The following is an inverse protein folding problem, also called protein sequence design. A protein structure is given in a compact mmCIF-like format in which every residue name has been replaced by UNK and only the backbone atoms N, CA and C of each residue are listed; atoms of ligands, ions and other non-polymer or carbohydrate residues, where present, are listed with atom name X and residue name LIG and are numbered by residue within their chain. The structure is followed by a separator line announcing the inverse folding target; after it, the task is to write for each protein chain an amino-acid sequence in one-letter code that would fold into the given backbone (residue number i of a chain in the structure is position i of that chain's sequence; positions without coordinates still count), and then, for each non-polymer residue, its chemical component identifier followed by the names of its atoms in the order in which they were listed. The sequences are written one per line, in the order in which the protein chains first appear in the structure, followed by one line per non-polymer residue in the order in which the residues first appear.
data_IF_244385084017
#
_entry.id   IF_244385084017
#
_cell.length_a   1.000
_cell.length_b   1.000
_cell.length_c   1.000
_cell.angle_alpha   90.00
_cell.angle_beta   90.00
_cell.angle_gamma   90.00
#
_symmetry.space_group_name_H-M   'P 1'
#
loop_
_entity.id
_entity.type
_entity.pdbx_description
1 polymer ?
#
# COMPACT_ATOMS: atom_id res chain seq x y z
N UNK A 1 -6.11 1.08 51.65
CA UNK A 1 -4.95 0.03 50.77
C UNK A 1 -5.60 -1.49 50.71
N UNK A 2 -4.95 -1.69 49.52
CA UNK A 2 -4.96 -3.09 49.05
C UNK A 2 -6.72 -2.66 47.70
N UNK A 3 -5.86 -2.00 46.66
CA UNK A 3 -5.52 -2.40 45.46
C UNK A 3 -6.48 -3.70 44.43
N UNK A 4 -7.19 -3.27 43.65
CA UNK A 4 -8.11 -3.76 42.77
C UNK A 4 -6.72 -3.60 41.28
N UNK A 5 -6.47 -5.34 41.06
CA UNK A 5 -5.69 -5.20 40.22
C UNK A 5 -6.39 -5.56 38.80
N UNK A 6 -6.08 -4.76 38.16
CA UNK A 6 -6.77 -5.31 36.77
C UNK A 6 -6.16 -6.49 35.95
N UNK A 7 -7.16 -7.32 35.42
CA UNK A 7 -6.85 -8.42 34.87
C UNK A 7 -6.24 -8.27 33.63
N UNK A 8 -4.97 -7.86 33.49
CA UNK A 8 -4.57 -7.85 31.87
C UNK A 8 -4.48 -9.72 31.46
N UNK A 9 -5.68 -9.39 30.38
CA UNK A 9 -5.62 -10.71 29.34
C UNK A 9 -4.63 -10.20 28.65
N UNK A 10 -2.97 -11.47 29.14
CA UNK A 10 -2.25 -11.39 27.79
C UNK A 10 -3.33 -12.37 27.08
N UNK A 11 -3.14 -12.06 25.40
CA UNK A 11 -3.78 -13.04 24.48
C UNK A 11 -2.65 -13.45 23.99
N UNK A 12 -2.35 -15.01 24.61
CA UNK A 12 -1.87 -15.79 24.60
C UNK A 12 -1.17 -15.49 22.06
N UNK A 13 -0.58 -15.02 22.00
CA UNK A 13 -0.24 -14.73 20.47
C UNK A 13 0.47 -16.49 19.98
N UNK A 14 -0.05 -16.92 19.75
CA UNK A 14 0.35 -18.10 18.86
C UNK A 14 0.72 -17.91 17.79
N UNK A 15 2.67 -17.68 17.85
CA UNK A 15 3.25 -17.25 16.45
C UNK A 15 3.13 -18.65 15.38
N UNK A 16 1.73 -18.75 14.48
CA UNK A 16 2.27 -19.47 13.65
C UNK A 16 2.90 -19.56 13.04
N UNK A 17 3.68 -20.76 12.60
CA UNK A 17 4.91 -20.39 11.30
C UNK A 17 3.88 -21.28 10.23
N UNK A 18 3.68 -20.48 9.60
CA UNK A 18 2.98 -20.66 8.46
C UNK A 18 4.26 -20.75 7.72
N UNK A 19 4.20 -22.03 7.55
CA UNK A 19 5.52 -22.52 6.73
C UNK A 19 5.18 -22.31 5.01
N UNK A 20 5.49 -20.84 4.63
CA UNK A 20 5.85 -20.78 3.08
C UNK A 20 6.31 -21.59 2.34
N UNK A 21 5.34 -22.31 1.69
CA UNK A 21 6.73 -23.03 0.35
C UNK A 21 6.17 -21.54 -0.70
N UNK A 22 7.23 -20.67 -0.49
CA UNK A 22 7.63 -19.60 -1.20
C UNK A 22 7.85 -20.67 -2.85
N UNK A 23 6.77 -20.25 -3.79
CA UNK A 23 7.20 -21.02 -5.09
C UNK A 23 8.92 -20.74 -5.83
N UNK A 24 9.68 -21.70 -6.04
CA UNK A 24 10.74 -21.34 -6.10
C UNK A 24 11.54 -20.84 -7.63
N UNK A 25 11.87 -19.75 -7.94
CA UNK A 25 11.78 -19.29 -9.45
C UNK A 25 13.09 -19.97 -10.12
N UNK A 26 12.32 -20.10 -11.21
CA UNK A 26 13.42 -21.23 -12.13
C UNK A 26 13.84 -20.21 -13.54
N UNK A 27 15.04 -20.64 -13.92
CA UNK A 27 15.16 -19.83 -14.85
C UNK A 27 15.48 -20.97 -16.32
N UNK A 28 14.44 -20.78 -17.25
CA UNK A 28 14.44 -21.72 -18.34
C UNK A 28 15.88 -22.19 -18.84
N UNK A 29 16.29 -23.10 -19.41
CA UNK A 29 17.80 -23.67 -19.90
C UNK A 29 17.76 -22.37 -21.28
N UNK A 30 18.90 -22.14 -21.66
CA UNK A 30 18.93 -21.63 -22.94
C UNK A 30 20.41 -22.54 -23.23
N UNK A 31 20.18 -22.44 -25.01
CA UNK A 31 21.43 -22.60 -25.58
C UNK A 31 22.75 -21.82 -25.19
N UNK A 32 23.99 -22.15 -25.20
CA UNK A 32 25.04 -21.35 -25.21
C UNK A 32 25.19 -20.89 -26.77
N UNK A 33 26.13 -19.06 -26.18
CA UNK A 33 26.84 -18.35 -27.00
C UNK A 33 27.26 -18.98 -27.99
N UNK A 34 26.80 -18.77 -29.64
CA UNK A 34 27.73 -19.36 -30.36
C UNK A 34 28.27 -18.23 -31.71
N UNK A 35 27.46 -16.86 -31.18
CA UNK A 35 28.24 -15.89 -32.21
C UNK A 35 27.11 -14.47 -32.25
N UNK A 36 27.97 -13.46 -32.95
CA UNK A 36 27.02 -12.05 -33.05
C UNK A 36 25.87 -12.01 -34.68
N UNK A 37 24.85 -11.62 -34.25
CA UNK A 37 24.79 -10.61 -35.58
C UNK A 37 23.92 -9.22 -35.07
N UNK A 38 24.60 -8.59 -35.99
CA UNK A 38 24.20 -6.62 -35.88
C UNK A 38 23.11 -6.49 -36.76
N UNK A 39 22.18 -5.78 -36.57
CA UNK A 39 20.83 -5.85 -37.14
C UNK A 39 19.77 -6.32 -36.56
N UNK A 40 18.96 -6.96 -37.23
CA UNK A 40 17.80 -6.83 -37.13
C UNK A 40 16.95 -7.83 -36.12
N UNK A 41 16.18 -7.65 -35.49
CA UNK A 41 15.03 -8.45 -34.11
C UNK A 41 15.40 -10.00 -34.59
N UNK A 42 15.98 -10.29 -33.61
CA UNK A 42 16.06 -12.30 -33.58
C UNK A 42 15.44 -12.64 -31.80
N UNK A 43 15.04 -13.58 -31.56
CA UNK A 43 14.39 -14.01 -30.49
C UNK A 43 13.98 -15.69 -30.73
N UNK A 44 13.32 -16.11 -29.86
CA UNK A 44 12.67 -17.33 -29.50
C UNK A 44 11.27 -17.14 -29.75
N UNK A 45 10.36 -18.42 -29.92
CA UNK A 45 9.07 -18.34 -29.74
C UNK A 45 8.71 -19.87 -29.59
N UNK A 46 7.58 -20.30 -28.64
CA UNK A 46 7.11 -21.24 -27.72
C UNK A 46 5.66 -21.85 -27.30
N UNK A 47 5.60 -22.51 -27.80
CA UNK A 47 4.40 -23.18 -26.84
C UNK A 47 4.14 -23.32 -25.24
N UNK A 48 3.79 -22.71 -24.82
CA UNK A 48 3.53 -22.95 -23.14
C UNK A 48 2.69 -24.22 -23.04
N UNK A 49 3.68 -25.33 -22.05
CA UNK A 49 3.32 -26.22 -21.61
C UNK A 49 2.27 -26.06 -20.24
N UNK A 50 2.09 -25.73 -19.61
CA UNK A 50 1.83 -25.70 -18.42
C UNK A 50 1.10 -23.87 -18.28
N UNK A 51 0.72 -23.98 -16.82
CA UNK A 51 0.58 -22.28 -16.51
C UNK A 51 1.97 -22.18 -16.23
N UNK A 52 2.41 -20.41 -15.88
CA UNK A 52 3.61 -20.05 -15.47
C UNK A 52 3.34 -18.98 -15.50
N UNK A 53 4.23 -18.05 -14.61
CA UNK A 53 4.29 -16.24 -14.43
C UNK A 53 5.49 -16.19 -15.18
N UNK A 54 6.01 -15.31 -16.08
CA UNK A 54 7.44 -14.73 -16.51
C UNK A 54 7.58 -13.57 -15.38
N UNK A 55 8.75 -14.23 -14.30
CA UNK A 55 9.02 -13.02 -13.50
C UNK A 55 10.25 -12.04 -13.50
N UNK A 56 10.63 -12.62 -14.55
CA UNK A 56 12.29 -11.78 -15.39
C UNK A 56 12.33 -12.14 -16.38
N UNK A 57 13.28 -11.32 -16.80
CA UNK A 57 13.36 -11.07 -18.35
C UNK A 57 15.11 -10.21 -18.81
N UNK A 58 15.86 -11.02 -19.02
CA UNK A 58 17.23 -10.23 -19.31
C UNK A 58 17.89 -10.38 -20.81
N UNK A 59 18.81 -9.79 -21.62
CA UNK A 59 19.44 -10.04 -22.26
C UNK A 59 20.77 -10.30 -21.88
N UNK A 60 21.70 -11.35 -22.05
CA UNK A 60 22.54 -12.20 -21.30
C UNK A 60 24.02 -11.01 -21.89
N UNK A 61 24.90 -10.74 -21.00
CA UNK A 61 26.08 -9.21 -20.99
C UNK A 61 27.06 -9.97 -21.59
N UNK A 62 27.44 -11.70 -21.58
CA UNK A 62 28.66 -12.38 -22.14
C UNK A 62 29.13 -11.79 -23.19
N UNK A 63 28.49 -11.15 -24.38
CA UNK A 63 28.48 -10.89 -25.41
C UNK A 63 28.56 -9.69 -26.05
N UNK A 64 28.26 -8.81 -25.08
CA UNK A 64 28.20 -6.94 -25.43
C UNK A 64 27.53 -6.89 -24.32
N UNK A 65 28.12 -5.78 -23.42
CA UNK A 65 27.74 -4.37 -22.62
C UNK A 65 26.65 -3.33 -22.74
N UNK A 66 26.57 -3.12 -24.24
CA UNK A 66 25.45 -2.57 -24.58
C UNK A 66 24.05 -2.47 -23.96
N UNK A 67 23.32 -1.11 -24.05
CA UNK A 67 22.07 -1.49 -23.37
C UNK A 67 21.15 -2.34 -24.19
N UNK A 68 20.17 -2.98 -23.12
CA UNK A 68 19.47 -4.03 -23.66
C UNK A 68 17.94 -3.93 -24.16
N UNK A 69 17.29 -3.67 -25.58
CA UNK A 69 16.04 -3.80 -25.61
C UNK A 69 15.63 -5.45 -25.93
N UNK A 70 14.29 -5.37 -25.27
CA UNK A 70 13.58 -6.73 -24.99
C UNK A 70 11.65 -6.34 -25.49
N UNK A 71 11.01 -7.43 -26.03
CA UNK A 71 9.93 -6.97 -26.19
C UNK A 71 9.19 -9.05 -26.21
N UNK A 72 8.36 -8.96 -25.20
CA UNK A 72 7.61 -10.15 -24.86
C UNK A 72 6.62 -10.26 -25.38
N UNK A 73 5.94 -11.10 -26.87
CA UNK A 73 4.63 -10.99 -27.11
C UNK A 73 3.94 -12.45 -26.78
N UNK A 74 2.51 -12.28 -27.00
CA UNK A 74 1.71 -13.39 -27.08
C UNK A 74 1.17 -13.85 -29.01
N UNK A 75 0.87 -14.44 -29.65
CA UNK A 75 0.32 -14.60 -30.28
C UNK A 75 -1.61 -14.88 -30.37
N UNK A 76 -1.75 -14.25 -31.26
CA UNK A 76 -3.58 -14.75 -31.10
C UNK A 76 -4.05 -15.66 -31.65
N UNK A 77 -3.59 -15.82 -32.33
CA UNK A 77 -4.15 -17.07 -33.65
C UNK A 77 -3.38 -18.31 -33.73
N UNK A 78 -2.20 -18.48 -33.41
CA UNK A 78 -1.98 -19.26 -33.60
C UNK A 78 -0.19 -19.03 -33.28
N UNK A 79 1.32 -19.58 -33.86
CA UNK A 79 2.27 -19.62 -33.97
C UNK A 79 2.39 -18.48 -34.90
N UNK A 80 3.66 -18.14 -35.22
CA UNK A 80 3.95 -16.87 -35.95
C UNK A 80 4.45 -17.79 -37.15
N UNK A 81 4.25 -17.09 -38.89
CA UNK A 81 4.03 -17.77 -39.29
C UNK A 81 5.51 -18.30 -40.53
N UNK A 82 5.84 -19.13 -40.70
CA UNK A 82 7.35 -19.32 -41.61
C UNK A 82 7.49 -18.20 -42.50
N UNK A 83 8.79 -17.86 -42.31
CA UNK A 83 9.61 -16.88 -43.72
C UNK A 83 9.57 -17.60 -45.12
N UNK A 84 8.70 -17.10 -46.15
CA UNK A 84 8.53 -15.36 -45.93
C UNK A 84 7.46 -14.50 -45.66
N UNK A 85 6.72 -15.24 -45.20
CA UNK A 85 4.86 -14.46 -44.56
C UNK A 85 5.88 -13.89 -42.95
N UNK A 86 4.86 -12.77 -42.59
CA UNK A 86 4.84 -11.94 -41.53
C UNK A 86 3.12 -11.92 -40.89
N UNK A 87 3.53 -11.97 -39.52
CA UNK A 87 2.62 -11.53 -38.62
C UNK A 87 2.37 -10.01 -37.94
N UNK A 88 1.22 -9.41 -38.14
CA UNK A 88 1.30 -8.87 -36.63
C UNK A 88 -0.27 -9.24 -35.74
N UNK A 89 -0.65 -9.90 -35.65
CA UNK A 89 -1.07 -10.79 -34.93
C UNK A 89 -0.92 -11.14 -33.62
N UNK A 90 -0.56 -10.34 -32.70
CA UNK A 90 -0.34 -10.59 -31.49
C UNK A 90 -0.17 -9.46 -30.55
N UNK A 91 -0.21 -9.68 -29.64
CA UNK A 91 -0.49 -8.53 -28.10
C UNK A 91 1.44 -8.36 -27.70
N UNK A 92 1.58 -7.38 -27.75
CA UNK A 92 3.04 -6.81 -26.81
C UNK A 92 2.49 -6.56 -25.17
N UNK A 93 2.64 -8.04 -24.79
CA UNK A 93 2.91 -8.01 -22.83
C UNK A 93 3.97 -7.11 -22.12
N UNK A 94 5.25 -6.89 -22.77
CA UNK A 94 6.20 -6.04 -22.06
C UNK A 94 7.28 -5.59 -23.12
N UNK A 95 7.64 -4.69 -22.97
CA UNK A 95 8.44 -3.98 -23.89
C UNK A 95 9.52 -2.89 -23.24
N UNK A 96 10.50 -3.03 -23.36
CA UNK A 96 11.88 -1.84 -22.68
C UNK A 96 12.57 -1.74 -23.88
N UNK A 97 12.83 -0.92 -24.13
CA UNK A 97 14.13 0.27 -25.24
C UNK A 97 15.26 0.34 -24.71
N UNK A 98 16.54 -0.24 -24.76
CA UNK A 98 17.92 0.72 -24.12
C UNK A 98 17.73 0.88 -22.66
N UNK A 99 17.66 -0.15 -22.63
CA UNK A 99 18.07 -0.18 -21.14
C UNK A 99 19.34 -0.37 -20.34
N UNK A 100 19.75 0.73 -19.80
CA UNK A 100 21.43 0.46 -19.84
C UNK A 100 21.58 -0.31 -18.24
N UNK A 101 20.77 -1.10 -17.44
CA UNK A 101 21.57 -1.31 -16.60
C UNK A 101 21.85 -2.45 -16.09
N UNK A 102 21.51 -3.39 -17.57
CA UNK A 102 22.14 -4.48 -17.60
C UNK A 102 21.62 -5.78 -16.73
N UNK A 103 20.89 -5.31 -15.53
CA UNK A 103 20.30 -6.10 -15.01
C UNK A 103 19.00 -6.92 -15.43
N UNK A 104 18.59 -7.80 -14.53
CA UNK A 104 17.69 -8.77 -15.27
C UNK A 104 16.37 -7.99 -15.15
N UNK A 105 15.49 -7.72 -15.47
CA UNK A 105 14.26 -7.03 -15.46
C UNK A 105 13.04 -7.39 -14.48
N UNK A 106 12.32 -7.13 -13.46
CA UNK A 106 11.16 -7.51 -13.12
C UNK A 106 9.56 -7.04 -13.84
N UNK A 107 9.70 -8.62 -13.96
CA UNK A 107 7.76 -9.10 -14.71
C UNK A 107 6.99 -9.26 -14.20
N UNK A 108 5.89 -9.36 -14.63
CA UNK A 108 4.91 -10.31 -14.05
C UNK A 108 3.62 -10.88 -15.12
N UNK A 109 4.50 -11.34 -16.24
CA UNK A 109 3.55 -11.76 -17.20
C UNK A 109 2.64 -12.96 -17.22
N UNK A 110 1.33 -13.46 -16.79
CA UNK A 110 0.75 -14.74 -16.94
C UNK A 110 0.66 -15.20 -18.02
N UNK A 111 1.37 -16.54 -18.21
CA UNK A 111 1.69 -17.40 -19.79
C UNK A 111 0.50 -18.59 -19.58
N UNK A 112 -0.23 -19.12 -20.21
CA UNK A 112 -1.22 -20.36 -19.73
C UNK A 112 -1.15 -21.43 -21.03
N UNK A 113 -1.55 -22.28 -20.02
CA UNK A 113 -1.20 -23.50 -21.22
C UNK A 113 -1.74 -23.58 -21.99
N UNK A 114 -0.90 -23.53 -23.63
CA UNK A 114 -0.93 -23.82 -24.94
C UNK A 114 -0.99 -21.75 -25.86
N UNK A 115 -1.02 -21.29 -24.72
CA UNK A 115 -0.24 -19.91 -25.26
C UNK A 115 0.68 -20.36 -26.26
N UNK A 116 0.87 -19.35 -27.47
CA UNK A 116 1.87 -19.17 -28.19
C UNK A 116 2.62 -17.99 -28.08
N UNK A 117 3.93 -18.08 -27.29
CA UNK A 117 4.39 -16.79 -27.07
C UNK A 117 6.20 -16.72 -27.88
N UNK A 118 6.48 -15.58 -27.52
CA UNK A 118 7.67 -15.29 -28.33
C UNK A 118 8.25 -14.43 -27.42
N UNK A 119 9.39 -14.27 -27.48
CA UNK A 119 10.39 -13.20 -26.71
C UNK A 119 11.87 -12.61 -28.19
N UNK A 120 11.99 -11.32 -28.12
CA UNK A 120 13.12 -10.58 -29.61
C UNK A 120 13.61 -9.77 -27.97
N UNK A 121 15.11 -10.31 -28.16
CA UNK A 121 15.75 -9.36 -27.20
C UNK A 121 17.41 -8.79 -27.80
N UNK A 122 17.67 -7.75 -28.15
CA UNK A 122 19.00 -7.27 -28.31
C UNK A 122 19.64 -6.30 -27.41
N UNK A 123 21.14 -6.35 -26.83
CA UNK A 123 22.14 -5.36 -26.90
C UNK A 123 22.58 -4.67 -27.37
N UNK A 124 22.16 -3.08 -27.93
CA UNK A 124 22.55 -2.36 -28.71
C UNK A 124 22.78 -2.64 -30.31
N UNK A 125 21.64 -3.44 -30.51
CA UNK A 125 21.12 -3.82 -32.13
C UNK A 125 21.96 -5.04 -32.24
N UNK A 126 22.71 -5.62 -31.49
CA UNK A 126 23.35 -6.75 -31.58
C UNK A 126 22.45 -8.06 -30.48
N UNK A 127 22.96 -9.15 -31.74
CA UNK A 127 21.51 -9.78 -31.54
C UNK A 127 22.73 -11.67 -30.76
N UNK A 128 22.34 -12.06 -29.97
CA UNK A 128 23.12 -13.27 -29.26
C UNK A 128 22.78 -14.27 -29.56
N UNK A 129 23.56 -14.71 -30.66
CA UNK A 129 23.39 -16.31 -31.51
C UNK A 129 23.86 -17.03 -30.89
N UNK A 130 22.44 -18.05 -30.93
CA UNK A 130 22.80 -19.53 -30.58
C UNK A 130 22.13 -20.52 -31.10
N UNK A 131 22.33 -21.77 -31.32
CA UNK A 131 21.47 -23.09 -31.84
C UNK A 131 20.19 -22.97 -31.78
N UNK A 132 19.68 -22.69 -32.89
CA UNK A 132 18.13 -23.01 -32.82
C UNK A 132 17.34 -23.92 -34.22
N UNK A 133 16.75 -25.20 -34.03
CA UNK A 133 16.08 -25.09 -32.59
C UNK A 133 16.42 -25.25 -31.07
N UNK A 134 16.21 -25.48 -30.39
CA UNK A 134 16.61 -25.86 -28.54
C UNK A 134 15.53 -26.36 -28.25
N UNK A 135 16.13 -27.70 -27.36
CA UNK A 135 15.38 -28.08 -26.25
C UNK A 135 15.39 -27.74 -24.99
N UNK A 136 14.41 -26.87 -24.44
CA UNK A 136 14.33 -26.33 -22.81
C UNK A 136 13.72 -27.17 -22.25
N UNK A 137 13.41 -26.46 -21.04
CA UNK A 137 12.32 -27.15 -20.00
C UNK A 137 11.40 -25.42 -19.39
N UNK A 138 10.38 -26.45 -18.98
CA UNK A 138 9.33 -25.51 -18.29
C UNK A 138 8.62 -26.37 -17.53
N UNK A 139 9.22 -26.35 -16.24
CA UNK A 139 8.73 -27.15 -14.90
C UNK A 139 9.24 -28.49 -15.00
N UNK A 140 8.34 -29.63 -15.40
CA UNK A 140 8.52 -30.77 -15.78
C UNK A 140 8.95 -31.32 -17.53
N UNK A 141 8.39 -29.96 -18.18
CA UNK A 141 8.01 -29.94 -19.58
C UNK A 141 8.95 -29.97 -20.05
N UNK A 142 9.04 -30.42 -21.82
CA UNK A 142 10.01 -30.17 -22.40
C UNK A 142 9.79 -29.18 -23.73
N UNK A 143 10.12 -28.28 -23.51
CA UNK A 143 9.72 -27.14 -24.60
C UNK A 143 10.57 -26.37 -25.58
N UNK A 144 10.44 -26.59 -26.95
CA UNK A 144 11.25 -26.36 -28.12
C UNK A 144 11.39 -25.13 -28.43
N UNK A 145 12.48 -24.46 -28.24
CA UNK A 145 12.26 -22.75 -28.70
C UNK A 145 12.31 -22.51 -29.84
N UNK A 146 12.11 -22.43 -30.81
CA UNK A 146 11.98 -21.85 -32.42
C UNK A 146 12.51 -20.62 -32.33
N UNK A 147 13.07 -20.56 -33.32
CA UNK A 147 13.43 -19.10 -34.19
C UNK A 147 12.54 -18.28 -34.38
N UNK A 148 12.71 -16.84 -34.15
CA UNK A 148 11.73 -16.04 -34.22
C UNK A 148 12.39 -14.62 -34.72
N UNK A 149 12.40 -13.88 -35.54
CA UNK A 149 12.49 -12.29 -35.52
C UNK A 149 11.35 -11.66 -36.66
N UNK A 150 12.17 -10.09 -36.68
CA UNK A 150 11.58 -9.21 -37.53
C UNK A 150 12.68 -8.54 -38.62
N UNK A 151 12.68 -7.86 -39.42
CA UNK A 151 13.28 -7.35 -40.47
C UNK A 151 13.63 -5.59 -39.66
N UNK A 152 13.65 -5.56 -38.74
CA UNK A 152 14.00 -4.20 -38.25
C UNK A 152 14.28 -4.28 -36.58
N UNK A 153 15.38 -3.29 -36.68
CA UNK A 153 15.98 -2.73 -35.00
C UNK A 153 15.02 -2.64 -33.96
N UNK A 154 15.23 -3.40 -33.09
CA UNK A 154 14.19 -3.46 -31.94
C UNK A 154 14.42 -1.99 -31.18
N UNK A 155 15.50 -1.46 -30.76
CA UNK A 155 16.12 -0.74 -30.25
C UNK A 155 15.48 0.75 -30.63
N UNK A 156 14.78 0.53 -31.68
CA UNK A 156 14.00 1.80 -32.36
C UNK A 156 12.77 1.65 -32.99
N UNK A 157 11.98 0.45 -33.19
CA UNK A 157 10.70 -0.23 -33.73
C UNK A 157 10.05 -1.09 -32.69
N UNK A 158 9.10 -1.11 -32.80
CA UNK A 158 8.22 -2.03 -31.46
C UNK A 158 8.48 -3.47 -32.61
N UNK A 159 7.81 -4.30 -32.08
CA UNK A 159 7.87 -5.88 -32.41
C UNK A 159 6.76 -6.00 -33.92
N UNK A 160 7.02 -6.09 -34.75
CA UNK A 160 6.47 -5.96 -36.46
C UNK A 160 6.92 -6.67 -36.94
N UNK A 161 5.49 -7.65 -37.96
CA UNK A 161 6.28 -7.81 -39.40
C UNK A 161 7.05 -9.44 -38.95
N UNK A 162 6.40 -10.26 -37.78
CA UNK A 162 6.94 -11.18 -37.25
C UNK A 162 7.18 -12.49 -37.81
N UNK A 163 8.17 -13.21 -38.17
CA UNK A 163 8.33 -14.85 -38.62
C UNK A 163 8.99 -15.45 -37.91
N UNK A 164 9.24 -16.78 -38.08
CA UNK A 164 9.47 -17.34 -37.80
C UNK A 164 10.33 -18.44 -38.98
N UNK A 165 12.02 -19.22 -38.41
CA UNK A 165 12.53 -20.29 -39.75
C UNK A 165 13.05 -21.60 -38.59
N UNK A 166 12.65 -22.88 -39.00
CA UNK A 166 12.75 -24.17 -38.68
C UNK A 166 14.10 -24.48 -38.49
N UNK A 167 15.21 -23.76 -39.09
CA UNK A 167 16.47 -23.60 -39.04
C UNK A 167 17.22 -22.09 -39.37
N UNK A 168 17.63 -21.85 -38.29
CA UNK A 168 18.12 -20.28 -37.75
C UNK A 168 18.65 -20.06 -36.51
N UNK A 169 20.00 -19.43 -36.10
CA UNK A 169 20.19 -18.79 -34.55
C UNK A 169 18.92 -17.94 -34.28
N UNK A 170 18.59 -18.37 -33.37
CA UNK A 170 17.89 -17.37 -32.01
C UNK A 170 18.89 -16.29 -31.21
N UNK A 171 18.00 -15.21 -30.66
CA UNK A 171 18.99 -14.21 -30.23
C UNK A 171 18.54 -14.88 -28.74
N UNK A 172 19.36 -15.46 -27.57
CA UNK A 172 19.44 -15.29 -26.13
C UNK A 172 18.39 -14.31 -25.55
N UNK A 173 17.54 -14.72 -24.61
CA UNK A 173 16.66 -14.21 -23.77
C UNK A 173 16.38 -14.80 -22.68
N UNK A 174 17.12 -14.41 -21.30
CA UNK A 174 16.86 -15.28 -20.09
C UNK A 174 15.34 -14.99 -20.16
N UNK A 175 14.48 -16.04 -19.44
CA UNK A 175 13.54 -16.10 -18.78
C UNK A 175 13.46 -16.44 -17.58
N UNK A 176 13.18 -16.14 -16.68
CA UNK A 176 13.02 -16.39 -14.60
C UNK A 176 11.23 -16.69 -15.02
N UNK A 177 10.64 -17.70 -14.23
CA UNK A 177 9.11 -17.87 -14.16
C UNK A 177 9.40 -18.86 -12.80
N UNK A 178 8.10 -18.41 -12.32
CA UNK A 178 7.31 -19.22 -11.37
C UNK A 178 6.23 -20.32 -12.00
N UNK A 179 6.18 -21.49 -11.46
CA UNK A 179 5.31 -22.21 -11.60
C UNK A 179 3.87 -22.06 -11.06
N UNK A 180 2.90 -22.60 -12.03
CA UNK A 180 1.09 -22.42 -11.59
C UNK A 180 0.68 -20.76 -12.20
N UNK A 181 -0.28 -20.70 -11.46
CA UNK A 181 -1.38 -19.62 -11.77
C UNK A 181 -1.17 -18.52 -10.55
N UNK A 182 -0.86 -17.54 -10.56
CA UNK A 182 -0.73 -16.15 -9.68
C UNK A 182 -2.34 -15.66 -9.64
N UNK A 183 -2.98 -14.99 -8.16
CA UNK A 183 -4.02 -14.69 -8.11
C UNK A 183 -3.40 -13.18 -7.12
N UNK A 184 -4.25 -12.12 -8.40
CA UNK A 184 -3.99 -10.74 -7.27
C UNK A 184 -5.18 -10.57 -5.97
N UNK A 185 -4.71 -10.04 -4.83
CA UNK A 185 -5.55 -9.68 -3.50
C UNK A 185 -6.25 -8.11 -3.50
N UNK A 186 -7.41 -8.44 -3.88
CA UNK A 186 -8.06 -6.77 -4.31
C UNK A 186 -9.17 -6.47 -3.07
N UNK A 187 -9.14 -5.60 -2.80
CA UNK A 187 -9.90 -5.18 -2.23
C UNK A 187 -10.75 -3.56 -2.35
N UNK A 188 -11.98 -3.57 -2.31
CA UNK A 188 -12.93 -2.46 -2.10
C UNK A 188 -13.09 -1.38 -1.28
N UNK A 189 -12.40 -0.12 -1.51
CA UNK A 189 -12.28 0.96 -0.28
C UNK A 189 -13.50 2.37 -0.43
N UNK A 190 -14.14 1.89 0.47
CA UNK A 190 -15.15 3.18 0.71
C UNK A 190 -15.11 4.27 1.56
N UNK A 191 -15.83 5.48 1.14
CA UNK A 191 -15.81 6.53 2.07
C UNK A 191 -14.28 7.22 2.58
N UNK A 192 -13.65 7.32 1.65
CA UNK A 192 -12.18 6.90 2.07
C UNK A 192 -11.98 9.24 1.92
N UNK A 193 -11.59 9.33 3.00
CA UNK A 193 -10.67 10.82 2.69
C UNK A 193 -9.37 10.48 3.00
N UNK A 194 -8.46 11.21 2.67
CA UNK A 194 -6.83 11.02 2.62
C UNK A 194 -6.59 10.13 2.38
N UNK A 195 -5.05 9.89 2.80
CA UNK A 195 -4.22 8.58 2.80
C UNK A 195 -4.26 7.61 3.43
N UNK A 196 -4.54 6.25 3.09
CA UNK A 196 -4.65 5.10 3.65
C UNK A 196 -3.29 4.21 2.69
N UNK A 197 -2.80 3.56 4.13
CA UNK A 197 -2.07 2.47 3.84
C UNK A 197 -2.39 1.34 4.59
N UNK A 198 -2.61 0.40 3.25
CA UNK A 198 -3.08 -1.30 3.25
C UNK A 198 -1.35 -1.60 3.56
N UNK A 199 -1.49 -2.95 4.27
CA UNK A 199 -0.71 -3.98 4.22
C UNK A 199 -1.57 -5.50 3.73
N UNK A 200 -0.34 -6.03 3.15
CA UNK A 200 -0.61 -7.53 2.77
C UNK A 200 0.18 -8.41 3.10
N UNK A 201 0.84 -9.38 4.36
CA UNK A 201 1.28 -10.44 4.21
C UNK A 201 2.38 -9.54 5.39
N UNK A 202 2.00 -8.64 5.84
CA UNK A 202 3.62 -7.77 6.59
C UNK A 202 4.63 -7.28 6.09
N UNK A 203 4.37 -7.19 4.61
CA UNK A 203 5.12 -6.56 3.63
C UNK A 203 4.91 -6.08 2.34
N UNK A 204 3.77 -6.29 1.66
CA UNK A 204 3.38 -5.25 0.43
C UNK A 204 2.04 -4.29 0.85
N UNK A 205 3.33 -3.09 0.68
CA UNK A 205 2.08 -1.89 1.48
C UNK A 205 1.38 -1.32 -0.02
N UNK A 206 0.86 -1.17 -0.15
CA UNK A 206 -0.89 -0.34 -1.54
C UNK A 206 -0.78 0.95 -0.23
N UNK A 207 -0.24 2.36 -0.82
CA UNK A 207 -1.08 3.55 -0.67
C UNK A 207 -2.49 3.39 -1.80
N UNK A 208 -3.76 3.79 -0.64
CA UNK A 208 -5.00 4.66 -0.80
C UNK A 208 -5.14 5.87 -1.08
N UNK A 209 -5.54 6.50 -1.95
CA UNK A 209 -5.99 7.99 -2.36
C UNK A 209 -7.65 8.16 -1.76
N UNK A 210 -8.68 7.07 -2.71
CA UNK A 210 -9.26 7.56 -3.34
C UNK A 210 -10.49 5.99 -2.88
N UNK A 211 -11.84 6.18 -2.73
CA UNK A 211 -12.55 5.16 -3.54
C UNK A 211 -12.51 4.28 -4.42
N UNK A 212 -12.59 2.94 -4.71
CA UNK A 212 -13.01 2.28 -5.76
C UNK A 212 -12.04 0.36 -5.35
N UNK A 213 -12.25 -0.16 -6.30
CA UNK A 213 -11.12 -1.16 -6.20
C UNK A 213 -9.80 -1.13 -6.51
N UNK A 214 -9.00 -1.62 -5.02
CA UNK A 214 -7.74 -1.89 -5.44
C UNK A 214 -7.18 -3.21 -5.33
N UNK A 215 -5.92 -3.30 -6.09
CA UNK A 215 -4.93 -4.44 -6.01
C UNK A 215 -3.37 -4.12 -5.65
N UNK A 216 -3.37 -4.96 -4.59
CA UNK A 216 -1.91 -5.44 -4.17
C UNK A 216 -0.80 -5.77 -5.76
N UNK A 217 0.51 -5.16 -5.51
CA UNK A 217 1.16 -5.63 -6.38
C UNK A 217 2.10 -6.71 -6.49
N UNK A 218 1.88 -7.65 -5.32
CA UNK A 218 2.52 -8.73 -5.45
C UNK A 218 1.51 -9.60 -5.53
N UNK A 219 1.55 -10.42 -6.29
CA UNK A 219 0.60 -11.95 -7.07
C UNK A 219 0.46 -12.64 -6.26
N UNK A 220 0.12 -13.63 -5.38
CA UNK A 220 -0.17 -14.91 -4.38
C UNK A 220 -0.28 -15.85 -5.33
N UNK A 221 0.21 -17.00 -5.30
CA UNK A 221 0.10 -18.42 -6.08
C UNK A 221 -1.02 -19.01 -5.27
N UNK A 222 -1.86 -19.94 -6.10
CA UNK A 222 -2.47 -20.59 -5.76
C UNK A 222 -2.28 -21.18 -4.11
N UNK A 223 -3.55 -21.61 -3.10
CA UNK A 223 -3.53 -22.05 -1.56
C UNK A 223 -2.19 -21.12 -0.76
N UNK A 224 -1.77 -19.98 -1.68
CA UNK A 224 -1.29 -18.89 -0.48
C UNK A 224 -2.52 -18.48 0.54
N UNK A 225 -1.94 -17.74 1.67
CA UNK A 225 -2.48 -16.96 2.52
C UNK A 225 -2.39 -15.76 1.78
N UNK A 226 -3.35 -14.90 2.67
CA UNK A 226 -3.51 -13.38 2.59
C UNK A 226 -3.62 -13.25 3.55
N UNK A 227 -3.47 -11.71 4.45
CA UNK A 227 -3.92 -11.08 5.45
C UNK A 227 -3.65 -9.67 5.30
N UNK A 228 -5.00 -8.94 4.99
CA UNK A 228 -4.71 -7.75 4.12
C UNK A 228 -5.38 -7.25 5.88
N UNK A 229 -4.07 -5.92 6.45
CA UNK A 229 -4.43 -4.88 7.36
C UNK A 229 -4.62 -3.76 7.24
N UNK A 230 -4.93 -2.57 8.11
CA UNK A 230 -4.61 -1.24 8.06
C UNK A 230 -3.10 -1.12 8.50
N UNK A 231 -2.20 -0.90 7.50
CA UNK A 231 -0.89 0.22 7.87
C UNK A 231 -0.50 1.53 8.54
N UNK A 232 -1.47 2.35 7.71
CA UNK A 232 -1.54 3.44 8.56
C UNK A 232 -3.09 3.63 8.10
N UNK A 233 -3.30 4.67 9.30
CA UNK A 233 -5.09 5.18 8.70
C UNK A 233 -4.60 6.97 8.38
N UNK A 234 -5.77 7.09 7.66
CA UNK A 234 -6.28 8.53 7.33
C UNK A 234 -6.05 9.50 8.60
N UNK A 235 -5.89 11.08 8.57
CA UNK A 235 -5.81 11.54 9.81
C UNK A 235 -7.17 11.89 10.16
N UNK A 236 -8.13 11.93 9.97
CA UNK A 236 -9.61 11.90 10.59
C UNK A 236 -10.60 11.23 10.15
N UNK A 237 -10.11 9.68 9.93
CA UNK A 237 -10.59 8.74 9.78
C UNK A 237 -10.54 7.43 10.72
N UNK A 238 -11.13 6.47 10.44
CA UNK A 238 -10.86 5.39 11.04
C UNK A 238 -11.10 4.51 10.20
N UNK A 239 -10.33 3.62 9.53
CA UNK A 239 -10.68 2.92 8.36
C UNK A 239 -10.49 1.48 8.67
N UNK A 240 -11.71 0.25 8.47
CA UNK A 240 -12.22 -1.02 8.94
C UNK A 240 -11.43 -2.26 7.89
N UNK A 241 -11.21 -3.22 7.78
CA UNK A 241 -11.21 -4.49 7.03
C UNK A 241 -11.99 -5.41 7.66
N UNK A 242 -12.85 -5.89 6.46
CA UNK A 242 -14.04 -7.08 6.35
C UNK A 242 -13.33 -7.99 5.41
N UNK A 243 -12.97 -9.09 5.67
CA UNK A 243 -12.72 -10.41 4.91
C UNK A 243 -11.30 -10.21 4.65
N UNK A 244 -10.57 -9.22 5.99
CA UNK A 244 -8.81 -9.40 5.29
C UNK A 244 -7.77 -10.38 5.14
N UNK A 245 -8.76 -11.53 5.63
CA UNK A 245 -7.50 -12.67 5.83
C UNK A 245 -8.40 -14.34 4.98
N UNK A 246 -7.90 -14.87 4.27
CA UNK A 246 -7.86 -15.63 3.65
C UNK A 246 -6.54 -16.49 3.23
N UNK A 247 -7.00 -17.56 1.81
CA UNK A 247 -6.20 -18.21 1.30
C UNK A 247 -6.98 -17.70 -0.56
N UNK A 248 -5.62 -17.89 -1.19
CA UNK A 248 -6.02 -17.93 -2.56
C UNK A 248 -6.83 -19.38 -3.14
N UNK A 249 -7.96 -19.31 -4.04
CA UNK A 249 -8.55 -20.32 -4.77
C UNK A 249 -9.08 -20.70 -5.98
N UNK A 250 -7.67 -20.85 -6.57
CA UNK A 250 -7.70 -20.45 -8.44
C UNK A 250 -8.28 -19.22 -9.19
N UNK A 251 -8.69 -18.49 -7.92
CA UNK A 251 -9.19 -16.78 -8.49
C UNK A 251 -8.33 -15.72 -7.39
N UNK A 252 -8.87 -14.85 -7.92
CA UNK A 252 -8.09 -13.00 -7.45
C UNK A 252 -9.21 -13.15 -5.92
N UNK A 253 -8.37 -12.68 -4.89
CA UNK A 253 -9.27 -12.77 -3.44
C UNK A 253 -9.92 -11.08 -4.43
N UNK A 254 -11.27 -10.97 -4.39
CA UNK A 254 -12.04 -9.72 -4.54
C UNK A 254 -13.23 -9.71 -3.79
N UNK A 255 -13.47 -10.13 -2.27
CA UNK A 255 -14.51 -9.51 -1.89
C UNK A 255 -13.53 -9.04 -0.89
N UNK A 256 -12.54 -8.69 -0.16
CA UNK A 256 -11.78 -8.01 0.92
C UNK A 256 -12.80 -6.55 0.37
N UNK A 257 -12.94 -5.96 2.04
CA UNK A 257 -13.82 -4.51 1.58
C UNK A 257 -13.18 -3.91 3.12
N UNK A 258 -12.73 -2.63 2.60
CA UNK A 258 -12.31 -1.24 3.78
C UNK A 258 -13.36 -0.23 4.02
N UNK A 259 -14.22 -0.22 4.93
CA UNK A 259 -14.86 0.64 5.78
C UNK A 259 -14.12 2.24 6.31
N UNK A 260 -14.37 3.32 5.64
CA UNK A 260 -13.41 4.17 6.29
C UNK A 260 -14.81 4.78 7.14
N UNK A 261 -14.61 5.77 8.40
CA UNK A 261 -15.38 6.16 9.16
C UNK A 261 -15.05 7.58 9.08
N UNK A 262 -15.31 9.36 9.32
CA UNK A 262 -14.94 10.10 9.77
C UNK A 262 -15.20 10.32 11.17
N UNK A 263 -13.85 10.89 11.54
CA UNK A 263 -13.74 11.38 12.79
C UNK A 263 -13.93 12.69 13.67
N UNK A 264 -14.59 13.53 14.26
CA UNK A 264 -14.93 14.56 14.50
C UNK A 264 -13.97 14.88 16.22
N UNK A 265 -13.41 16.44 16.15
CA UNK A 265 -12.97 16.89 17.03
C UNK A 265 -14.17 17.63 18.11
N UNK A 266 -13.95 17.42 19.30
CA UNK A 266 -14.43 17.93 20.45
C UNK A 266 -13.40 19.02 20.70
N UNK A 267 -14.36 20.59 20.89
CA UNK A 267 -13.62 21.48 21.50
C UNK A 267 -15.11 22.60 21.96
N UNK A 268 -14.10 24.17 22.32
CA UNK A 268 -14.97 24.56 23.14
C UNK A 268 -13.86 26.15 22.92
N UNK A 269 -14.93 26.89 24.25
CA UNK A 269 -14.29 28.19 25.05
C UNK A 269 -14.26 28.25 26.11
N UNK A 270 -13.27 28.62 27.01
CA UNK A 270 -13.34 29.06 28.03
C UNK A 270 -13.62 30.80 28.32
N UNK A 271 -14.12 31.22 29.51
CA UNK A 271 -14.14 32.88 29.74
C UNK A 271 -14.23 32.73 31.66
N UNK A 272 -13.73 33.62 31.83
CA UNK A 272 -13.59 33.88 33.22
C UNK A 272 -12.88 32.99 34.21
N UNK A 273 -11.95 32.32 33.43
CA UNK A 273 -11.18 31.83 34.23
C UNK A 273 -9.88 32.82 35.21
N UNK A 274 -9.30 32.51 36.25
CA UNK A 274 -8.53 33.92 36.82
C UNK A 274 -7.07 33.61 35.98
N UNK A 275 -6.09 34.27 35.41
CA UNK A 275 -5.25 34.62 35.42
C UNK A 275 -3.97 33.43 36.70
N UNK A 276 -2.92 32.60 36.19
CA UNK A 276 -2.14 31.57 37.09
C UNK A 276 -3.36 30.87 38.03
N UNK A 277 -4.43 30.68 37.70
CA UNK A 277 -5.25 29.60 38.17
C UNK A 277 -5.41 28.41 37.16
N UNK A 278 -5.90 26.96 37.29
CA UNK A 278 -5.77 26.09 36.54
C UNK A 278 -7.20 25.35 36.72
N UNK A 279 -8.01 24.34 35.90
CA UNK A 279 -8.84 23.06 35.93
C UNK A 279 -8.79 22.21 34.59
N UNK A 280 -9.16 20.98 35.26
CA UNK A 280 -9.16 19.63 34.13
C UNK A 280 -10.55 19.40 33.79
N UNK A 281 -10.34 19.92 32.24
CA UNK A 281 -11.81 18.91 31.82
C UNK A 281 -11.39 17.69 31.05
N UNK A 282 -12.60 16.70 31.22
CA UNK A 282 -12.45 15.76 30.97
C UNK A 282 -13.73 14.95 29.76
N UNK A 283 -13.60 14.58 29.11
CA UNK A 283 -14.35 14.18 27.74
C UNK A 283 -14.51 12.87 28.28
N UNK A 284 -15.50 11.98 28.38
CA UNK A 284 -16.09 10.45 27.96
C UNK A 284 -15.13 9.63 29.07
N UNK A 285 -14.38 10.38 30.26
CA UNK A 285 -14.40 9.90 31.39
C UNK A 285 -12.37 9.43 31.08
N UNK A 286 -11.82 9.58 30.36
CA UNK A 286 -10.88 9.20 29.46
C UNK A 286 -9.83 10.56 28.89
N UNK A 287 -10.18 11.17 28.63
CA UNK A 287 -9.80 12.34 27.66
C UNK A 287 -9.87 13.78 28.63
N UNK A 288 -8.34 13.75 29.17
CA UNK A 288 -8.15 14.88 30.35
C UNK A 288 -7.83 15.75 29.64
N UNK A 289 -8.03 17.21 29.52
CA UNK A 289 -7.26 18.44 29.23
C UNK A 289 -6.96 19.42 30.28
N UNK A 290 -5.55 19.81 30.54
CA UNK A 290 -5.69 20.62 31.50
C UNK A 290 -5.77 22.32 30.97
N UNK A 291 -6.53 22.78 31.31
CA UNK A 291 -6.68 24.58 30.96
C UNK A 291 -6.02 25.69 31.96
N UNK A 292 -5.03 26.44 31.73
CA UNK A 292 -4.30 27.19 32.62
C UNK A 292 -5.18 28.40 31.63
N UNK A 293 -5.42 28.73 30.62
CA UNK A 293 -5.75 30.22 29.93
C UNK A 293 -7.41 30.35 29.67
N UNK A 294 -8.24 31.39 29.32
CA UNK A 294 -9.08 31.21 28.79
C UNK A 294 -8.41 31.24 27.29
N UNK A 295 -10.10 31.06 26.65
CA UNK A 295 -9.86 31.32 24.87
C UNK A 295 -10.28 29.75 24.15
N UNK A 296 -10.13 29.24 23.25
CA UNK A 296 -9.79 27.77 22.64
C UNK A 296 -9.36 26.77 23.62
N UNK A 297 -10.11 25.63 23.53
CA UNK A 297 -9.86 24.35 24.01
C UNK A 297 -10.13 23.56 22.60
N UNK A 298 -9.29 22.49 22.37
CA UNK A 298 -9.42 20.98 21.60
C UNK A 298 -9.08 19.65 22.42
N UNK A 299 -10.11 18.76 22.47
CA UNK A 299 -9.19 17.60 23.19
C UNK A 299 -8.50 16.77 22.30
N UNK A 300 -8.05 16.17 22.56
CA UNK A 300 -6.72 14.97 21.62
C UNK A 300 -7.17 13.96 21.32
N UNK A 301 -8.63 13.30 21.62
CA UNK A 301 -8.79 12.33 21.09
C UNK A 301 -10.20 12.66 20.05
N UNK A 302 -9.79 12.01 19.14
CA UNK A 302 -11.10 12.73 17.93
C UNK A 302 -12.39 11.48 17.90
N UNK A 303 -13.59 11.91 17.88
CA UNK A 303 -14.60 11.13 18.19
C UNK A 303 -15.25 10.30 16.92
N UNK A 304 -15.99 9.06 16.37
CA UNK A 304 -16.36 8.68 15.45
C UNK A 304 -18.10 9.14 15.51
N UNK A 305 -18.26 9.50 14.51
CA UNK A 305 -19.84 9.92 13.99
C UNK A 305 -20.65 9.16 14.34
N UNK A 306 -21.68 10.13 15.08
CA UNK A 306 -23.30 8.96 16.10
C UNK A 306 -22.41 8.57 17.24
N UNK A 307 -21.46 8.97 17.85
CA UNK A 307 -20.98 8.52 18.96
C UNK A 307 -21.38 9.87 20.15
N UNK A 308 -21.42 9.77 21.51
CA UNK A 308 -21.92 10.69 22.53
C UNK A 308 -20.84 10.74 22.90
N UNK A 309 -20.59 12.35 23.46
CA UNK A 309 -19.21 13.02 24.15
C UNK A 309 -20.64 13.35 25.29
N UNK A 310 -19.59 13.86 26.36
CA UNK A 310 -19.48 14.01 27.48
C UNK A 310 -18.03 14.86 28.29
N UNK A 311 -18.56 15.96 28.32
CA UNK A 311 -17.24 17.00 28.84
C UNK A 311 -17.62 17.66 30.24
N UNK A 312 -16.96 17.13 31.29
CA UNK A 312 -16.94 17.72 32.49
C UNK A 312 -15.89 18.34 32.82
N UNK A 313 -16.18 18.77 34.00
CA UNK A 313 -15.05 19.54 35.04
C UNK A 313 -14.60 18.58 35.94
N UNK A 314 -13.69 17.28 35.53
CA UNK A 314 -12.95 16.95 36.71
C UNK A 314 -12.28 16.90 38.13
N UNK A 315 -11.57 18.22 37.71
CA UNK A 315 -10.68 19.31 38.81
C UNK A 315 -11.66 20.93 38.72
N UNK A 316 -12.15 20.97 39.36
CA UNK A 316 -12.33 22.89 39.36
C UNK A 316 -11.26 23.89 39.99
N UNK A 317 -10.99 24.84 39.59
CA UNK A 317 -10.32 25.42 40.29
C UNK A 317 -10.41 25.73 41.62
N UNK A 318 -8.99 25.74 42.44
CA UNK A 318 -9.11 25.86 44.01
C UNK A 318 -8.15 26.81 44.28
N UNK A 319 -7.13 27.12 43.60
CA UNK A 319 -6.16 28.29 43.92
C UNK A 319 -5.97 29.67 42.91
N UNK A 320 -6.73 30.66 43.13
CA UNK A 320 -8.12 30.75 44.19
C UNK A 320 -9.24 30.14 43.36
N UNK A 321 -10.24 29.55 44.78
CA UNK A 321 -11.22 28.62 44.10
C UNK A 321 -12.41 29.68 43.44
N UNK A 322 -12.29 28.19 42.41
CA UNK A 322 -13.24 29.28 41.76
C UNK A 322 -14.25 28.59 40.85
N UNK A 323 -15.43 28.49 40.92
CA UNK A 323 -16.48 27.57 40.26
C UNK A 323 -16.96 27.82 39.20
N UNK A 324 -16.28 27.01 37.70
CA UNK A 324 -16.62 26.71 36.38
C UNK A 324 -17.83 26.09 36.31
N UNK A 325 -18.63 26.23 34.84
CA UNK A 325 -19.61 25.27 34.87
C UNK A 325 -19.41 25.49 33.63
N UNK A 326 -19.41 23.73 33.00
CA UNK A 326 -19.62 23.41 31.21
C UNK A 326 -21.31 24.06 30.64
N UNK A 327 -21.57 24.29 30.10
CA UNK A 327 -22.45 24.14 28.97
C UNK A 327 -22.46 23.54 27.85
N UNK A 328 -23.08 23.35 26.98
CA UNK A 328 -23.20 22.15 26.25
C UNK A 328 -22.49 21.25 26.45
N UNK A 329 -21.80 20.43 26.73
CA UNK A 329 -20.71 19.52 27.31
C UNK A 329 -21.47 18.44 26.90
N UNK A 330 -22.56 17.63 26.88
CA UNK A 330 -23.19 16.52 26.46
C UNK A 330 -23.79 16.84 24.79
N UNK A 331 -23.57 15.44 24.21
CA UNK A 331 -24.35 15.54 22.98
C UNK A 331 -24.22 14.46 21.96
N UNK A 332 -24.01 14.43 20.94
CA UNK A 332 -24.54 12.98 19.68
C UNK A 332 -23.26 13.57 18.91
N UNK A 333 -21.92 13.19 18.65
CA UNK A 333 -21.32 13.53 16.72
C UNK A 333 -22.14 13.46 15.47
N UNK A 334 -22.48 14.49 14.96
CA UNK A 334 -23.49 14.94 14.22
C UNK A 334 -22.56 14.98 12.75
N UNK A 335 -21.92 14.49 12.06
CA UNK A 335 -20.93 15.05 11.14
C UNK A 335 -20.34 16.13 10.83
N UNK A 336 -20.03 16.87 12.03
CA UNK A 336 -19.06 17.50 12.12
C UNK A 336 -18.66 17.88 13.36
N UNK A 337 -17.26 19.07 13.72
CA UNK A 337 -16.74 18.82 14.54
C UNK A 337 -18.07 19.82 16.00
N UNK A 338 -17.72 19.73 17.37
CA UNK A 338 -18.02 20.25 18.13
C UNK A 338 -17.33 21.19 18.48
N UNK A 339 -17.62 22.32 18.42
CA UNK A 339 -16.98 23.58 18.56
C UNK A 339 -18.00 24.84 20.24
N UNK A 340 -18.88 24.21 20.26
CA UNK A 340 -20.17 25.38 20.98
C UNK A 340 -20.29 24.95 22.54
N UNK A 341 -18.81 23.92 22.92
CA UNK A 341 -18.78 23.61 24.10
C UNK A 341 -18.38 24.83 24.72
N UNK A 342 -19.20 25.81 26.09
CA UNK A 342 -18.87 27.07 26.53
C UNK A 342 -18.51 26.58 28.26
N UNK A 343 -17.34 26.32 28.39
CA UNK A 343 -16.93 26.77 30.31
C UNK A 343 -16.74 28.44 30.63
N UNK A 344 -17.64 28.23 31.97
CA UNK A 344 -17.85 29.89 32.57
C UNK A 344 -17.43 29.79 33.46
N UNK A 345 -16.07 30.53 34.24
CA UNK A 345 -15.77 30.52 34.94
C UNK A 345 -16.24 31.99 36.50
N UNK A 346 -17.01 31.44 37.17
CA UNK A 346 -17.84 32.90 37.98
C UNK A 346 -16.95 32.98 39.04
N UNK A 347 -16.36 34.09 39.79
CA UNK A 347 -16.00 34.76 40.79
C UNK A 347 -17.00 33.92 42.10
N UNK A 348 -16.38 33.35 43.00
CA UNK A 348 -17.28 33.07 44.37
C UNK A 348 -18.22 34.23 44.61
N UNK A 349 -19.29 34.14 45.24
CA UNK A 349 -19.62 34.75 46.87
C UNK A 349 -18.46 35.43 47.64
N UNK A 350 -17.65 34.99 47.49
CA UNK A 350 -16.08 35.64 48.68
C UNK A 350 -15.59 36.37 47.82
N UNK A 351 -15.98 37.67 48.31
CA UNK A 351 -15.30 38.89 47.86
C UNK A 351 -13.69 39.53 48.47
N UNK A 352 -13.33 38.42 48.95
CA UNK A 352 -12.17 38.53 49.43
C UNK A 352 -10.94 38.71 48.72
N UNK A 353 -11.00 37.93 47.25
CA UNK A 353 -9.87 38.07 46.43
C UNK A 353 -10.12 39.47 45.19
N UNK A 354 -11.73 39.58 45.12
CA UNK A 354 -12.34 40.35 43.89
C UNK A 354 -10.94 41.80 44.15
N UNK A 355 -10.69 42.12 45.15
CA UNK A 355 -10.02 43.47 45.27
C UNK A 355 -8.07 43.23 45.55
N UNK A 356 -8.14 41.88 45.67
CA UNK A 356 -6.66 41.80 46.48
C UNK A 356 -6.98 42.38 47.79
N UNK A 357 -5.77 42.03 48.72
CA UNK A 357 -5.86 42.61 49.85
C UNK A 357 -5.68 44.15 49.89
N UNK A 358 -6.69 44.54 49.51
CA UNK A 358 -6.73 46.26 49.54
C UNK A 358 -5.82 46.57 50.79
N UNK A 359 -4.56 46.92 51.29
CA UNK A 359 -3.84 47.65 51.97
C UNK A 359 -4.42 49.26 52.87
N UNK A 360 -5.62 48.47 53.08
CA UNK A 360 -6.58 50.35 53.78
C UNK A 360 -5.41 51.05 54.88
N UNK A 361 -4.69 51.67 54.40
CA UNK A 361 -3.88 52.38 54.76
C UNK A 361 -4.42 53.98 55.21
N UNK A 362 -5.29 53.51 56.24
CA UNK A 362 -4.98 55.00 57.66
C UNK A 362 -6.35 55.15 57.60
N UNK A 363 -6.75 54.78 59.58
CA UNK A 363 -7.54 55.33 59.92
C UNK A 363 -6.35 56.04 60.86
N UNK A 364 -6.32 56.96 60.65
CA UNK A 364 -5.76 57.96 61.68
C UNK A 364 -6.43 58.07 62.98
N UNK A 365 -5.98 58.36 64.14
CA UNK A 365 -6.12 58.30 65.59
C UNK A 365 -6.46 60.03 65.62
N UNK A 366 -7.77 59.91 66.32
CA UNK A 366 -8.30 61.22 66.91
C UNK A 366 -7.44 62.38 67.59
N UNK A 367 -7.21 63.45 67.30
CA UNK A 367 -6.94 64.40 67.87
C UNK A 367 -6.80 64.52 69.44
N UNK A 368 -6.12 64.37 69.67
CA UNK A 368 -5.21 64.69 71.51
C UNK A 368 -5.06 66.40 71.54
N UNK A 369 -5.85 67.23 72.29
CA UNK A 369 -5.45 68.62 72.55
C UNK A 369 -4.10 68.44 73.64
#
# INVERSE_FOLDING_TARGET
MNKCTTATKIASLTMLFCSFVAAAQETMPLPGHSGNFNGNARGYWFTAPEDFTVVSLRVPDDFSTNPQSIEFIRFNSGPPPLWSSTTNDFTSLFRVVNDPTGNALPVALQISNGDHVGVLGVRGDVNSYATAPYVSQIGTHSVTLTRMGMQFFLSSTNAQQIFQESGGSLSRVEITYLLGTFYGVRATVNNLNGNLVLQNNSGDNLTVTQDGTVQFDTLLADTENYDVTVFSQPANQVCTVSNGVGTITSNNADDIQIDCENMYIIAGSVDGLISDNSMTLQNNLNDDLIINDNGVFIFSEQILNGTDYDVTILNQPDDPIQNCMVQNGMGTIANDDVTDIMVSCEFGTDLIYRHGFDTDTAISPPPTN
#
